data_IF_125372208787
#
_entry.id   IF_125372208787
#
_cell.length_a   1.000
_cell.length_b   1.000
_cell.length_c   1.000
_cell.angle_alpha   90.00
_cell.angle_beta   90.00
_cell.angle_gamma   90.00
#
_symmetry.space_group_name_H-M   'P 1'
#
loop_
_entity.id
_entity.type
_entity.pdbx_description
1 polymer ?
#
# COMPACT_ATOMS: atom_id res chain seq x y z
N UNK A 1 -6.43 -1.24 -2.73
CA UNK A 1 -6.55 -0.72 -1.83
C UNK A 1 -7.42 -1.50 -1.03
N UNK A 2 -7.71 -1.86 0.42
CA UNK A 2 -8.60 -2.25 1.32
C UNK A 2 -9.25 -1.50 1.91
N UNK A 3 -10.66 -1.56 1.91
CA UNK A 3 -11.55 -0.89 2.39
C UNK A 3 -12.30 -1.14 3.86
N UNK A 4 -12.99 -0.62 5.14
CA UNK A 4 -13.02 -0.82 6.22
C UNK A 4 -12.55 -1.66 7.36
N UNK A 5 -11.43 -1.82 6.84
CA UNK A 5 -10.21 -2.33 8.02
C UNK A 5 -10.01 -1.23 8.94
N UNK A 6 -9.88 -1.45 10.01
CA UNK A 6 -9.33 -0.56 11.61
C UNK A 6 -7.62 0.42 11.10
N UNK A 7 -6.97 -0.26 9.84
CA UNK A 7 -5.56 0.50 9.84
C UNK A 7 -5.44 0.61 8.07
N UNK A 8 -4.56 1.00 7.73
CA UNK A 8 -4.68 1.32 6.48
C UNK A 8 -3.89 0.24 5.57
N UNK A 9 -4.38 -0.71 4.40
CA UNK A 9 -3.78 -1.86 3.52
C UNK A 9 -3.76 -1.48 2.44
N UNK A 10 -2.95 -1.57 1.75
CA UNK A 10 -2.75 -1.87 0.51
C UNK A 10 -2.06 -3.00 0.03
N UNK A 11 -2.11 -3.67 -1.31
CA UNK A 11 -1.14 -4.27 -1.97
C UNK A 11 -0.83 -4.17 -3.32
N UNK A 12 -0.26 -5.11 -3.76
CA UNK A 12 -0.24 -5.27 -5.57
C UNK A 12 -1.02 -6.02 -5.87
N UNK A 13 -1.23 -5.48 -7.56
CA UNK A 13 -2.49 -6.00 -8.02
C UNK A 13 -2.04 -7.19 -8.73
N UNK A 14 -0.76 -8.04 -8.75
CA UNK A 14 -0.57 -9.18 -9.27
C UNK A 14 -0.21 -10.41 -7.94
N UNK A 15 -0.11 -11.70 -8.24
CA UNK A 15 0.14 -13.16 -7.71
C UNK A 15 1.73 -12.99 -7.58
N UNK A 16 1.69 -14.21 -7.31
CA UNK A 16 3.27 -14.42 -6.54
C UNK A 16 3.91 -14.89 -7.87
N UNK A 17 4.08 -14.91 -8.87
CA UNK A 17 5.05 -14.98 -9.78
C UNK A 17 5.99 -16.11 -9.21
N UNK A 18 5.50 -17.18 -9.46
CA UNK A 18 6.30 -18.44 -9.27
C UNK A 18 7.23 -19.14 -10.14
N UNK A 19 6.78 -19.00 -11.63
CA UNK A 19 7.42 -19.03 -12.90
C UNK A 19 8.67 -18.09 -12.82
N UNK A 20 8.37 -16.81 -12.54
CA UNK A 20 9.57 -15.96 -12.54
C UNK A 20 10.83 -15.73 -11.19
N UNK A 21 10.47 -16.39 -10.32
CA UNK A 21 11.35 -16.41 -8.99
C UNK A 21 12.25 -16.54 -8.50
N UNK A 22 13.20 -15.48 -8.56
CA UNK A 22 14.73 -15.99 -8.78
C UNK A 22 15.16 -15.42 -10.09
N UNK A 23 14.50 -15.25 -11.26
CA UNK A 23 14.91 -14.53 -12.57
C UNK A 23 15.15 -13.34 -12.73
N UNK A 24 15.45 -12.55 -12.10
CA UNK A 24 15.56 -11.28 -12.08
C UNK A 24 14.62 -10.47 -13.07
N UNK A 25 13.22 -11.02 -13.63
CA UNK A 25 12.18 -10.15 -14.11
C UNK A 25 11.61 -10.00 -13.82
N UNK A 26 11.05 -9.73 -12.35
CA UNK A 26 9.63 -9.33 -12.05
C UNK A 26 9.89 -7.53 -12.17
N UNK A 27 8.48 -7.28 -12.18
CA UNK A 27 8.60 -5.88 -12.30
C UNK A 27 7.53 -5.14 -10.89
N UNK A 28 8.55 -4.09 -10.66
CA UNK A 28 8.60 -3.47 -8.98
C UNK A 28 7.42 -2.45 -8.88
N UNK A 29 6.72 -1.46 -9.93
CA UNK A 29 5.82 -0.95 -9.90
C UNK A 29 5.29 -0.89 -9.30
N UNK A 30 3.79 -2.28 -9.20
CA UNK A 30 2.44 -2.38 -8.64
C UNK A 30 3.30 -2.22 -6.99
N UNK A 31 4.29 -3.13 -6.72
CA UNK A 31 5.03 -2.84 -5.26
C UNK A 31 5.24 -1.20 -4.80
N UNK A 32 5.80 -0.58 -5.84
CA UNK A 32 6.30 0.33 -5.35
C UNK A 32 4.73 1.64 -5.22
N UNK A 33 4.35 1.17 -5.79
CA UNK A 33 2.32 2.18 -5.84
C UNK A 33 1.66 2.14 -4.93
N UNK A 34 1.77 0.65 -4.61
CA UNK A 34 0.77 -0.06 -2.75
C UNK A 34 1.87 1.13 -1.85
N UNK A 35 3.23 0.75 -2.00
CA UNK A 35 3.80 1.37 -0.57
C UNK A 35 3.65 2.67 -0.62
N UNK A 36 3.34 3.87 -2.00
CA UNK A 36 3.87 4.98 -2.31
C UNK A 36 2.39 5.59 -1.67
N UNK A 37 0.95 4.69 -2.39
CA UNK A 37 -0.18 5.29 -1.74
C UNK A 37 -0.70 4.40 -0.27
N UNK A 38 0.12 3.94 0.34
CA UNK A 38 -0.09 3.91 2.22
C UNK A 38 0.87 4.58 2.29
N UNK A 39 1.68 5.34 2.19
CA UNK A 39 1.84 6.86 2.61
C UNK A 39 1.65 8.19 2.48
N UNK A 40 0.75 8.00 1.10
CA UNK A 40 -0.06 9.11 0.93
C UNK A 40 -1.31 9.25 2.14
N UNK A 41 -1.86 7.85 1.86
CA UNK A 41 -2.92 7.85 3.10
C UNK A 41 -2.85 8.21 4.71
N UNK A 42 -1.71 7.46 4.91
CA UNK A 42 -1.06 8.07 5.94
C UNK A 42 -0.58 9.02 6.66
N UNK A 43 -0.51 9.89 5.84
CA UNK A 43 -0.42 11.49 6.31
C UNK A 43 -1.45 12.11 6.12
N UNK A 44 -2.63 11.72 5.23
CA UNK A 44 -3.96 12.10 5.43
C UNK A 44 -4.98 12.03 6.74
N UNK A 45 -4.37 10.85 7.40
CA UNK A 45 -5.22 10.37 8.03
C UNK A 45 -4.50 11.28 9.52
N UNK A 46 -3.59 11.74 9.76
CA UNK A 46 -2.70 11.97 10.92
C UNK A 46 -3.45 13.67 10.51
N UNK A 47 -3.40 13.62 9.39
CA UNK A 47 -4.21 15.70 9.60
C UNK A 47 -5.98 15.35 10.42
N UNK A 48 -6.77 14.20 9.72
CA UNK A 48 -7.83 14.39 10.65
C UNK A 48 -7.89 13.83 12.01
N UNK A 49 -7.17 13.24 12.67
CA UNK A 49 -6.85 12.71 14.33
C UNK A 49 -6.04 14.02 14.99
N UNK A 50 -5.77 15.03 15.01
CA UNK A 50 -5.55 16.18 15.56
C UNK A 50 -6.83 16.83 15.34
N UNK A 51 -7.57 16.85 14.65
CA UNK A 51 -9.04 17.74 14.66
C UNK A 51 -10.27 17.13 15.69
N UNK A 52 -9.98 15.65 16.11
CA UNK A 52 -10.82 14.91 16.73
C UNK A 52 -10.62 15.19 18.03
N UNK A 53 -9.18 15.30 19.00
CA UNK A 53 -8.65 15.52 20.06
C UNK A 53 -8.71 16.39 20.57
N UNK A 54 -9.69 17.93 19.84
CA UNK A 54 -9.47 19.16 20.84
C UNK A 54 -11.37 19.47 20.99
#
# INVERSE_FOLDING_TARGET
VTLALPFIRTSVDHGTAFDIAGKGLARAESMAAAILMAGDLARRTKVGQRAGNA
#
